data_IF_579911079766
#
_entry.id   IF_579911079766
#
_cell.length_a   1.000
_cell.length_b   1.000
_cell.length_c   1.000
_cell.angle_alpha   90.00
_cell.angle_beta   90.00
_cell.angle_gamma   90.00
#
_symmetry.space_group_name_H-M   'P 1'
#
loop_
_entity.id
_entity.type
_entity.pdbx_description
1 polymer ?
#
# COMPACT_ATOMS: atom_id res chain seq x y z
N UNK A 1 4.37 -17.54 20.62
CA UNK A 1 4.34 -16.30 20.56
C UNK A 1 3.68 -15.37 21.67
N UNK A 2 3.93 -14.59 22.29
CA UNK A 2 2.89 -13.68 22.95
C UNK A 2 2.48 -12.50 21.91
N UNK A 3 1.41 -12.02 21.46
CA UNK A 3 1.39 -10.36 20.92
C UNK A 3 0.68 -9.39 21.84
N UNK A 4 1.09 -8.26 21.73
CA UNK A 4 0.70 -7.45 22.82
C UNK A 4 0.61 -6.03 22.03
N UNK A 5 -0.37 -5.68 22.13
CA UNK A 5 -0.88 -4.24 21.50
C UNK A 5 -1.98 -3.74 22.41
N UNK A 6 -1.92 -1.98 22.23
CA UNK A 6 -2.62 -1.40 22.72
C UNK A 6 -4.30 -1.46 21.95
N UNK A 7 -4.16 -1.00 21.28
CA UNK A 7 -5.38 -1.43 20.05
C UNK A 7 -5.60 -2.46 19.53
N UNK A 8 -7.19 -2.72 18.94
CA UNK A 8 -7.01 -4.05 18.04
C UNK A 8 -6.25 -3.38 16.32
N UNK A 9 -5.16 -3.77 16.32
CA UNK A 9 -4.59 -3.28 15.57
C UNK A 9 -3.64 -4.61 14.25
N UNK A 10 -4.05 -4.42 12.85
CA UNK A 10 -3.71 -5.85 12.16
C UNK A 10 -1.99 -5.73 12.60
N UNK A 11 -1.53 -6.59 13.30
CA UNK A 11 -0.35 -7.17 12.85
C UNK A 11 -0.03 -8.38 11.82
N UNK A 12 0.98 -8.22 10.96
CA UNK A 12 1.64 -9.08 9.96
C UNK A 12 2.99 -9.32 10.28
N UNK A 13 3.54 -10.52 10.67
CA UNK A 13 4.59 -10.89 11.04
C UNK A 13 4.96 -12.34 9.46
N UNK A 14 6.16 -12.19 9.34
CA UNK A 14 6.61 -13.13 8.79
C UNK A 14 8.02 -13.47 8.82
N UNK A 15 8.86 -14.79 8.61
CA UNK A 15 9.75 -14.74 8.92
C UNK A 15 10.74 -15.50 7.30
N UNK A 16 11.65 -15.01 6.79
CA UNK A 16 12.37 -15.33 5.21
C UNK A 16 13.59 -15.72 5.80
N UNK A 17 14.03 -16.24 4.76
CA UNK A 17 15.67 -16.37 4.43
C UNK A 17 16.17 -15.53 3.37
N UNK A 18 17.26 -14.73 3.55
CA UNK A 18 18.18 -14.18 2.43
C UNK A 18 19.34 -13.62 3.05
N UNK A 19 20.19 -14.36 1.68
CA UNK A 19 21.73 -14.45 2.08
C UNK A 19 22.30 -15.48 3.35
N UNK A 20 21.00 -16.73 3.14
CA UNK A 20 21.25 -17.77 4.43
C UNK A 20 21.28 -17.14 5.97
N UNK A 21 20.90 -16.03 5.69
CA UNK A 21 20.33 -15.42 7.21
C UNK A 21 18.55 -15.69 7.60
N UNK A 22 18.27 -15.39 8.54
CA UNK A 22 17.05 -15.69 8.81
C UNK A 22 16.46 -14.31 9.26
N UNK A 23 15.59 -13.73 8.57
CA UNK A 23 14.69 -12.76 9.21
C UNK A 23 13.55 -12.55 9.23
N UNK A 24 13.51 -11.91 10.49
CA UNK A 24 12.20 -11.71 10.85
C UNK A 24 10.99 -10.28 10.27
N UNK A 25 10.44 -10.07 9.89
CA UNK A 25 9.83 -8.53 9.49
C UNK A 25 8.50 -8.61 10.51
N UNK A 26 7.83 -7.62 10.87
CA UNK A 26 6.77 -7.30 11.55
C UNK A 26 6.30 -5.64 10.21
N UNK A 27 4.74 -6.27 10.14
CA UNK A 27 4.20 -5.29 9.47
C UNK A 27 2.93 -4.69 10.42
N UNK A 28 2.57 -3.23 10.73
CA UNK A 28 1.84 -2.79 11.57
C UNK A 28 0.68 -2.08 10.55
N UNK A 29 -0.56 -2.00 10.76
CA UNK A 29 -1.33 -1.51 9.79
C UNK A 29 -2.39 -0.72 10.64
N UNK A 30 -2.61 0.52 10.50
CA UNK A 30 -3.24 1.35 11.44
C UNK A 30 -4.57 2.64 10.31
N UNK A 31 -5.53 2.16 10.35
CA UNK A 31 -6.41 2.79 9.84
C UNK A 31 -6.49 4.83 10.28
N UNK A 32 -7.19 5.54 9.54
CA UNK A 32 -7.62 6.88 9.84
C UNK A 32 -8.74 7.51 8.88
N UNK A 33 -9.21 7.89 9.41
CA UNK A 33 -10.39 8.70 8.70
C UNK A 33 -9.65 9.89 7.54
N UNK A 34 -10.21 10.19 6.58
CA UNK A 34 -9.66 11.08 5.70
C UNK A 34 -10.00 12.31 5.75
N UNK A 35 -11.40 12.84 6.25
CA UNK A 35 -11.98 13.77 6.92
C UNK A 35 -11.61 14.23 8.10
N UNK A 36 -11.54 13.67 8.94
CA UNK A 36 -10.92 13.81 10.48
C UNK A 36 -9.69 13.19 10.55
N UNK A 37 -8.26 13.34 9.88
CA UNK A 37 -7.09 12.44 10.13
C UNK A 37 -6.62 12.51 10.95
N UNK A 38 -6.76 13.44 12.18
CA UNK A 38 -6.59 13.23 13.75
C UNK A 38 -7.50 11.42 14.65
N UNK A 39 -8.26 11.20 14.29
CA UNK A 39 -9.15 10.07 14.13
C UNK A 39 -8.79 8.80 13.51
N UNK A 40 -7.86 8.20 14.38
CA UNK A 40 -7.47 6.56 14.17
C UNK A 40 -8.78 5.56 14.68
N UNK A 41 -9.03 5.00 13.13
CA UNK A 41 -10.12 4.56 13.22
C UNK A 41 -10.39 3.15 13.90
N UNK A 42 -11.09 2.47 14.77
CA UNK A 42 -10.94 1.30 15.36
C UNK A 42 -10.57 0.48 14.18
N UNK A 43 -10.26 -1.42 14.62
CA UNK A 43 -10.42 -2.51 13.60
C UNK A 43 -11.49 -3.54 13.94
N UNK A 44 -12.57 -2.84 13.15
CA UNK A 44 -13.97 -3.69 13.05
C UNK A 44 -14.66 -3.93 12.22
N UNK A 45 -15.94 -3.77 11.79
CA UNK A 45 -16.43 -4.52 10.04
C UNK A 45 -15.81 -3.37 9.10
N UNK A 46 -15.22 -2.54 9.93
CA UNK A 46 -14.31 -1.65 8.02
C UNK A 46 -13.07 -2.17 8.30
N UNK A 47 -12.24 -2.84 8.77
CA UNK A 47 -11.16 -3.93 8.28
C UNK A 47 -11.30 -4.92 7.40
N UNK A 48 -12.65 -5.76 7.42
CA UNK A 48 -12.72 -6.78 6.79
C UNK A 48 -13.09 -6.01 5.33
N UNK A 49 -13.65 -4.59 5.19
CA UNK A 49 -14.14 -4.12 3.70
C UNK A 49 -13.14 -3.59 3.00
N UNK A 50 -11.86 -2.96 3.85
CA UNK A 50 -10.56 -2.46 3.65
C UNK A 50 -9.71 -3.91 3.31
N UNK A 51 -9.65 -4.92 3.98
CA UNK A 51 -9.24 -6.17 3.28
C UNK A 51 -9.67 -6.67 2.18
N UNK A 52 -10.93 -6.79 2.03
CA UNK A 52 -11.65 -7.21 1.01
C UNK A 52 -11.11 -6.65 -0.22
N UNK A 53 -11.21 -5.53 -0.11
CA UNK A 53 -11.05 -4.23 -1.02
C UNK A 53 -9.08 -4.06 -1.57
N UNK A 54 -8.30 -4.64 -0.54
CA UNK A 54 -7.34 -4.52 -0.97
C UNK A 54 -6.67 -5.91 -1.55
N UNK A 55 -7.67 -7.14 -1.57
CA UNK A 55 -7.89 -8.64 -2.04
C UNK A 55 -6.32 -9.52 -1.50
N UNK A 56 -6.38 -10.29 -1.66
CA UNK A 56 -5.30 -11.55 -0.92
C UNK A 56 -3.66 -10.95 -1.27
N UNK A 57 -3.33 -10.42 -2.64
CA UNK A 57 -1.99 -10.31 -2.83
C UNK A 57 -1.56 -9.38 -2.59
N UNK A 58 -2.40 -7.97 -1.84
CA UNK A 58 -1.78 -7.09 -1.00
C UNK A 58 -1.57 -7.62 0.46
N UNK A 59 -2.41 -8.21 0.44
CA UNK A 59 -1.50 -9.00 2.16
C UNK A 59 -0.85 -9.64 2.07
N UNK A 60 -0.20 -10.05 1.50
CA UNK A 60 1.14 -10.46 1.10
C UNK A 60 2.26 -9.98 0.80
N UNK A 61 2.11 -8.83 0.07
CA UNK A 61 2.77 -7.75 -0.27
C UNK A 61 3.06 -7.30 0.86
N UNK A 62 2.45 -6.99 2.10
CA UNK A 62 2.27 -6.55 2.96
C UNK A 62 3.00 -6.91 4.13
N UNK A 63 3.72 -8.29 3.95
CA UNK A 63 4.76 -9.08 4.80
C UNK A 63 6.21 -8.75 4.28
N UNK A 64 6.49 -8.31 3.31
CA UNK A 64 7.84 -8.30 3.03
C UNK A 64 8.13 -6.52 2.97
N UNK A 65 9.76 -6.22 3.60
CA UNK A 65 10.34 -5.03 3.65
C UNK A 65 10.36 -4.17 2.48
N UNK A 66 9.70 -3.08 2.00
CA UNK A 66 10.04 -2.24 1.13
C UNK A 66 11.06 -1.30 0.83
N UNK A 67 11.86 -1.39 -0.07
CA UNK A 67 13.08 -0.31 -0.34
C UNK A 67 12.95 0.85 -0.53
N UNK A 68 11.71 1.78 -0.78
CA UNK A 68 11.09 2.97 -0.63
C UNK A 68 9.41 2.99 -0.17
N UNK A 69 9.13 4.07 0.25
CA UNK A 69 7.79 4.46 0.25
C UNK A 69 7.02 4.75 -0.81
N UNK A 70 5.72 4.20 -0.42
CA UNK A 70 4.97 4.00 -1.61
C UNK A 70 3.47 4.76 -0.96
N UNK A 71 2.16 5.37 -2.03
CA UNK A 71 1.10 5.62 -2.49
C UNK A 71 0.25 5.23 -2.93
N UNK A 72 -0.39 4.08 -2.72
CA UNK A 72 -1.81 3.67 -3.62
C UNK A 72 -3.07 4.36 -3.39
N UNK A 73 -4.18 4.80 -4.36
CA UNK A 73 -5.33 5.03 -4.09
C UNK A 73 -6.15 3.76 -5.10
N UNK A 74 -7.23 3.25 -3.76
CA UNK A 74 -8.22 2.51 -4.83
C UNK A 74 -9.41 3.32 -4.00
N UNK A 75 -9.84 3.16 -5.41
CA UNK A 75 -11.18 4.15 -5.79
C UNK A 75 -11.39 4.44 -7.51
N UNK A 76 -12.52 4.73 -7.26
CA UNK A 76 -12.81 5.69 -8.67
C UNK A 76 -13.31 7.17 -9.01
N UNK A 77 -12.92 7.57 -10.73
CA UNK A 77 -12.93 9.21 -10.73
C UNK A 77 -15.02 9.40 -10.28
N UNK A 78 -15.54 10.19 -9.93
CA UNK A 78 -16.66 10.61 -9.54
C UNK A 78 -16.48 12.12 -10.04
N UNK A 79 -17.75 12.10 -11.31
CA UNK A 79 -18.20 13.23 -12.28
C UNK A 79 -18.45 14.33 -10.78
N UNK A 80 -18.18 15.42 -11.13
CA UNK A 80 -18.54 16.70 -10.48
C UNK A 80 -19.99 16.76 -10.00
N UNK A 81 -20.97 16.88 -8.90
CA UNK A 81 -22.02 17.29 -8.69
C UNK A 81 -22.92 16.04 -9.00
N UNK A 82 -22.53 14.69 -9.52
CA UNK A 82 -22.95 13.47 -10.02
C UNK A 82 -23.73 13.43 -11.52
N UNK A 83 -23.27 14.71 -11.92
CA UNK A 83 -23.43 15.03 -13.52
C UNK A 83 -22.49 14.31 -14.41
N UNK A 84 -23.20 13.35 -15.73
CA UNK A 84 -22.17 12.79 -16.38
C UNK A 84 -21.82 13.97 -17.16
N UNK A 85 -19.88 13.19 -17.32
CA UNK A 85 -19.27 13.97 -17.89
C UNK A 85 -18.78 13.05 -19.04
N UNK A 86 -18.15 13.78 -20.19
CA UNK A 86 -17.59 12.85 -21.44
C UNK A 86 -16.11 12.90 -20.82
N UNK A 87 -15.20 13.84 -20.38
CA UNK A 87 -14.32 13.35 -19.38
C UNK A 87 -14.22 14.17 -18.15
N UNK A 88 -12.55 14.18 -17.77
CA UNK A 88 -12.61 14.76 -16.22
C UNK A 88 -10.64 14.34 -15.96
N UNK A 89 -10.59 15.27 -14.93
CA UNK A 89 -9.37 14.75 -14.46
C UNK A 89 -9.21 14.25 -13.12
N UNK A 90 -8.19 13.40 -12.58
CA UNK A 90 -8.08 13.01 -11.12
C UNK A 90 -6.92 13.13 -10.63
N UNK A 91 -6.59 13.89 -9.52
CA UNK A 91 -5.13 13.61 -8.90
C UNK A 91 -4.88 13.32 -7.45
N UNK A 92 -3.73 12.68 -7.11
CA UNK A 92 -3.37 12.60 -5.63
C UNK A 92 -2.08 13.58 -5.61
N UNK A 93 -2.14 13.60 -4.50
CA UNK A 93 -1.10 13.84 -3.75
C UNK A 93 -0.86 13.73 -2.28
N UNK A 94 0.89 13.27 -2.21
CA UNK A 94 1.07 13.12 -1.01
C UNK A 94 2.29 13.63 -0.06
N UNK A 95 2.66 14.47 0.25
CA UNK A 95 4.14 15.21 0.81
C UNK A 95 4.22 15.62 -1.01
N UNK A 96 5.64 15.39 -1.39
CA UNK A 96 6.24 16.12 -2.82
C UNK A 96 5.68 15.37 -3.71
N UNK A 97 5.03 13.69 -3.54
CA UNK A 97 4.59 12.99 -4.53
C UNK A 97 2.97 13.43 -5.41
N UNK A 98 3.22 13.80 -6.43
CA UNK A 98 1.77 14.04 -7.20
C UNK A 98 1.65 13.44 -8.41
N UNK A 99 0.44 12.44 -8.38
CA UNK A 99 -0.04 12.08 -10.13
C UNK A 99 -1.49 12.63 -10.59
N UNK A 100 -1.54 12.70 -11.69
CA UNK A 100 -2.28 12.86 -12.12
C UNK A 100 -2.98 12.31 -13.33
N UNK A 101 -4.25 12.31 -13.83
CA UNK A 101 -4.99 11.02 -14.87
C UNK A 101 -6.26 11.78 -15.58
N UNK A 102 -5.97 12.08 -16.75
CA UNK A 102 -7.08 11.91 -17.68
C UNK A 102 -7.99 11.02 -17.56
N UNK A 103 -9.27 10.85 -17.19
CA UNK A 103 -10.57 9.98 -17.17
C UNK A 103 -11.62 10.05 -18.40
N UNK A 104 -11.59 9.47 -19.26
CA UNK A 104 -12.41 9.46 -20.49
C UNK A 104 -13.59 8.67 -20.52
N UNK A 105 -14.77 8.86 -20.82
CA UNK A 105 -15.52 7.87 -21.23
C UNK A 105 -15.36 6.38 -22.39
N UNK A 106 -16.19 5.45 -22.67
CA UNK A 106 -15.78 5.05 -23.57
C UNK A 106 -15.89 5.47 -25.07
N UNK A 107 -14.56 5.43 -25.28
CA UNK A 107 -14.45 5.99 -27.06
C UNK A 107 -13.99 4.81 -27.99
N UNK A 108 -13.69 5.46 -29.19
CA UNK A 108 -13.45 4.04 -30.14
C UNK A 108 -12.75 4.82 -31.69
N UNK A 109 -11.75 4.36 -31.83
CA UNK A 109 -11.42 4.71 -33.18
C UNK A 109 -12.51 4.48 -34.42
N UNK A 110 -12.43 5.59 -35.18
CA UNK A 110 -13.64 5.90 -36.15
C UNK A 110 -12.77 6.05 -37.68
N UNK A 111 -13.69 5.42 -38.49
CA UNK A 111 -12.65 5.98 -39.98
C UNK A 111 -13.24 7.57 -40.46
N UNK A 112 -12.30 8.44 -40.31
CA UNK A 112 -13.20 9.76 -40.71
C UNK A 112 -13.01 9.87 -41.90
N UNK A 113 -14.06 10.59 -42.58
CA UNK A 113 -14.32 10.83 -43.97
C UNK A 113 -13.45 11.91 -44.49
N UNK A 114 -12.52 11.44 -45.43
CA UNK A 114 -11.47 12.43 -46.22
C UNK A 114 -10.36 12.56 -45.13
N UNK A 115 -10.08 12.27 -44.11
CA UNK A 115 -9.22 12.79 -43.06
C UNK A 115 -7.94 11.34 -42.52
N UNK A 116 -8.56 10.18 -42.00
CA UNK A 116 -7.89 9.14 -42.05
C UNK A 116 -8.74 8.94 -40.78
N UNK A 117 -8.21 8.59 -39.52
CA UNK A 117 -8.74 7.81 -38.43
C UNK A 117 -9.09 9.00 -37.50
N UNK A 118 -10.00 8.89 -36.62
CA UNK A 118 -10.50 10.13 -36.32
C UNK A 118 -11.46 8.95 -34.64
N UNK A 119 -11.20 9.80 -33.85
CA UNK A 119 -12.47 8.88 -32.34
C UNK A 119 -13.58 9.03 -32.48
N UNK A 120 -14.34 8.84 -32.08
CA UNK A 120 -15.66 9.03 -31.14
C UNK A 120 -15.68 10.05 -29.71
N UNK A 121 -16.72 10.67 -29.87
CA UNK A 121 -17.01 11.33 -29.08
C UNK A 121 -16.80 10.67 -27.44
N UNK A 122 -16.30 10.65 -26.44
CA UNK A 122 -16.52 9.63 -25.45
C UNK A 122 -17.71 9.67 -24.79
N UNK A 123 -18.70 8.60 -24.40
CA UNK A 123 -19.62 8.53 -23.75
C UNK A 123 -19.51 9.27 -22.32
N UNK A 124 -20.84 9.72 -22.00
CA UNK A 124 -21.17 10.52 -20.75
C UNK A 124 -20.84 9.75 -20.11
N UNK A 125 -20.21 9.66 -18.56
CA UNK A 125 -20.12 9.01 -17.27
C UNK A 125 -20.01 9.55 -16.08
N UNK A 126 -20.41 9.47 -14.64
CA UNK A 126 -20.52 9.99 -13.88
C UNK A 126 -19.35 9.04 -12.95
N UNK A 127 -18.76 7.69 -13.13
CA UNK A 127 -18.29 6.95 -11.98
C UNK A 127 -17.07 6.06 -12.98
N UNK A 128 -15.89 6.46 -12.71
CA UNK A 128 -14.87 5.21 -13.55
C UNK A 128 -14.04 4.39 -12.64
N UNK A 129 -13.85 3.18 -12.61
CA UNK A 129 -12.55 2.89 -11.98
C UNK A 129 -11.40 3.34 -12.14
N UNK A 130 -10.59 3.83 -11.17
CA UNK A 130 -9.32 4.08 -11.72
C UNK A 130 -8.10 2.70 -11.23
N UNK A 131 -8.69 1.85 -12.12
CA UNK A 131 -7.65 0.53 -12.32
C UNK A 131 -6.57 0.05 -13.32
N UNK A 132 -5.98 -0.55 -13.83
CA UNK A 132 -5.43 -1.03 -15.03
C UNK A 132 -6.10 -1.67 -15.81
N UNK A 133 -7.38 -2.17 -15.30
CA UNK A 133 -8.48 -2.51 -16.86
C UNK A 133 -8.65 -1.28 -17.48
N UNK A 134 -8.66 -0.26 -16.91
CA UNK A 134 -9.37 1.01 -17.82
C UNK A 134 -8.03 1.80 -18.61
N UNK A 135 -6.78 1.09 -18.37
CA UNK A 135 -5.39 2.30 -18.59
C UNK A 135 -5.45 1.13 -19.59
N UNK A 136 -4.00 1.45 -20.73
CA UNK A 136 -3.76 1.31 -21.95
C UNK A 136 -3.80 0.29 -21.56
N UNK A 137 -3.69 -1.21 -22.80
CA UNK A 137 -3.10 -2.72 -22.49
C UNK A 137 -4.66 -3.14 -23.66
N UNK A 138 -4.55 -5.00 -23.07
CA UNK A 138 -5.43 -5.56 -23.55
C UNK A 138 -4.60 -7.26 -23.94
N UNK A 139 -5.53 -8.21 -24.10
CA UNK A 139 -5.29 -9.43 -23.75
C UNK A 139 -3.94 -10.10 -24.49
N UNK A 140 -3.24 -9.50 -25.51
CA UNK A 140 -2.26 -9.92 -25.54
C UNK A 140 -0.66 -9.14 -25.43
N UNK A 141 -1.30 -7.59 -24.66
CA UNK A 141 -0.49 -6.79 -24.49
C UNK A 141 0.22 -7.15 -23.02
N UNK A 142 1.70 -7.41 -23.29
CA UNK A 142 2.79 -7.84 -21.96
C UNK A 142 2.68 -7.48 -21.04
N UNK A 143 2.08 -5.98 -20.70
CA UNK A 143 2.37 -5.33 -19.64
C UNK A 143 1.34 -4.91 -18.98
N UNK A 144 -0.10 -4.95 -20.01
CA UNK A 144 -1.43 -4.88 -19.24
C UNK A 144 -2.05 -5.89 -20.02
N UNK A 145 -2.33 -7.12 -19.55
CA UNK A 145 -3.84 -7.85 -20.47
C UNK A 145 -4.60 -7.57 -20.10
N UNK A 146 -5.09 -7.32 -18.47
CA UNK A 146 -6.29 -6.60 -18.45
C UNK A 146 -6.92 -5.34 -18.89
N UNK A 147 -5.81 -4.91 -19.91
CA UNK A 147 -6.35 -2.91 -19.97
C UNK A 147 -7.44 -3.05 -21.20
N UNK A 148 -7.48 -2.09 -21.73
CA UNK A 148 -7.72 -1.70 -23.30
C UNK A 148 -6.84 -0.78 -23.98
N UNK A 149 -7.34 -1.12 -25.96
CA UNK A 149 -6.75 -0.12 -26.05
C UNK A 149 -5.37 -0.68 -27.73
N UNK A 150 -5.11 -1.95 -26.55
CA UNK A 150 -3.66 -2.31 -27.73
C UNK A 150 -4.19 -3.57 -28.71
N UNK A 151 -5.90 -4.01 -28.70
CA UNK A 151 -6.54 -4.39 -29.92
C UNK A 151 -7.78 -4.53 -29.79
N UNK A 152 -8.88 -4.49 -31.04
CA UNK A 152 -10.36 -4.59 -31.21
C UNK A 152 -10.76 -5.40 -30.30
N UNK A 153 -11.77 -5.26 -30.15
CA UNK A 153 -12.74 -5.53 -29.23
C UNK A 153 -14.12 -5.92 -29.86
N UNK A 154 -15.58 -6.87 -29.75
CA UNK A 154 -16.79 -7.37 -30.25
C UNK A 154 -17.88 -6.24 -29.31
N UNK A 155 -18.15 -5.92 -30.20
CA UNK A 155 -19.31 -4.37 -29.26
C UNK A 155 -20.36 -4.99 -30.14
N UNK A 156 -21.41 -4.42 -29.79
CA UNK A 156 -23.18 -4.90 -30.37
C UNK A 156 -23.02 -4.05 -32.02
N UNK A 157 -22.41 -3.29 -31.78
CA UNK A 157 -22.03 -2.79 -33.36
C UNK A 157 -20.88 -3.25 -34.39
N UNK A 158 -20.33 -4.74 -33.81
CA UNK A 158 -19.46 -5.17 -34.47
C UNK A 158 -17.90 -5.17 -33.52
N UNK A 159 -17.02 -5.63 -34.53
CA UNK A 159 -15.10 -5.42 -34.29
C UNK A 159 -14.92 -3.85 -33.90
N UNK A 160 -14.60 -3.07 -32.71
CA UNK A 160 -14.26 -1.86 -32.48
C UNK A 160 -12.84 -1.63 -31.91
N UNK A 161 -11.77 -0.91 -32.30
CA UNK A 161 -10.86 -0.53 -31.43
C UNK A 161 -11.08 0.63 -30.46
N UNK A 162 -10.81 0.15 -29.08
CA UNK A 162 -11.15 0.90 -27.59
C UNK A 162 -10.30 2.12 -27.67
N UNK A 163 -10.37 3.08 -27.30
CA UNK A 163 -9.64 4.04 -26.38
C UNK A 163 -9.07 3.22 -24.80
N UNK A 164 -8.21 3.46 -24.24
CA UNK A 164 -8.11 3.25 -23.05
C UNK A 164 -9.00 4.69 -21.94
N UNK A 165 -9.54 4.60 -20.94
CA UNK A 165 -10.21 5.66 -20.44
C UNK A 165 -9.54 6.28 -19.73
N UNK A 166 -8.41 5.83 -19.27
CA UNK A 166 -7.18 6.74 -18.53
C UNK A 166 -5.79 6.65 -19.24
N UNK A 167 -5.63 7.58 -19.28
CA UNK A 167 -4.32 8.66 -19.66
C UNK A 167 -3.70 9.38 -18.70
N UNK A 168 -2.27 9.31 -19.00
CA UNK A 168 -1.08 10.11 -18.51
C UNK A 168 -1.36 11.85 -19.08
N UNK A 169 -1.49 12.82 -18.18
CA UNK A 169 -2.00 13.81 -19.12
C UNK A 169 -0.97 14.42 -20.56
N UNK A 170 0.17 14.07 -20.04
CA UNK A 170 1.33 14.53 -20.80
C UNK A 170 1.72 13.52 -21.85
N UNK A 171 0.79 12.38 -21.86
CA UNK A 171 0.94 11.13 -22.96
C UNK A 171 -0.81 10.75 -23.36
N UNK A 172 -1.35 11.86 -24.03
CA UNK A 172 -2.56 11.26 -24.95
C UNK A 172 -2.43 10.39 -25.81
N UNK A 173 -3.26 9.70 -26.58
CA UNK A 173 -3.39 8.85 -27.39
C UNK A 173 -4.02 9.72 -28.22
N UNK A 174 -2.76 9.97 -29.32
CA UNK A 174 -3.13 10.46 -30.55
C UNK A 174 -3.59 9.49 -32.12
N UNK A 175 -2.67 8.56 -32.19
CA UNK A 175 -2.57 7.33 -33.36
C UNK A 175 -2.70 6.59 -32.63
N UNK A 176 -3.34 5.31 -33.42
CA UNK A 176 -3.75 3.57 -33.24
C UNK A 176 -1.99 2.98 -32.93
N UNK A 177 -1.57 3.70 -33.35
CA UNK A 177 0.19 3.47 -33.01
C UNK A 177 0.91 3.65 -32.02
N UNK A 178 0.29 4.31 -30.81
CA UNK A 178 0.65 5.42 -30.11
C UNK A 178 0.50 3.55 -29.06
N UNK A 179 1.93 3.62 -28.31
CA UNK A 179 1.76 2.16 -26.91
C UNK A 179 2.47 3.08 -25.97
N UNK A 180 1.58 4.22 -25.05
CA UNK A 180 1.92 4.51 -23.81
C UNK A 180 1.75 3.67 -22.59
N UNK A 181 3.10 3.69 -21.65
CA UNK A 181 2.79 2.89 -20.62
C UNK A 181 1.52 2.75 -19.84
N UNK A 182 0.91 1.65 -19.37
CA UNK A 182 -0.45 1.78 -18.86
C UNK A 182 -0.20 2.58 -17.48
N UNK A 183 -1.16 3.31 -17.09
CA UNK A 183 -1.31 4.05 -15.73
C UNK A 183 -2.60 4.10 -15.12
N UNK A 184 -2.10 4.21 -13.59
CA UNK A 184 -3.29 3.86 -12.66
C UNK A 184 -2.72 4.46 -11.42
N UNK A 185 -3.49 4.75 -10.56
CA UNK A 185 -3.19 4.86 -8.88
C UNK A 185 -2.97 3.44 -8.23
N UNK A 186 -3.60 2.45 -8.79
CA UNK A 186 -3.42 0.86 -8.39
C UNK A 186 -2.35 -0.10 -8.16
N UNK A 187 -2.35 -0.89 -7.45
CA UNK A 187 -1.46 -2.44 -7.37
C UNK A 187 -0.91 -2.67 -8.74
N UNK A 188 -0.12 -3.08 -9.49
CA UNK A 188 0.42 -3.78 -10.19
C UNK A 188 0.49 -5.04 -9.74
N UNK A 189 0.16 -5.96 -10.31
CA UNK A 189 0.27 -7.60 -10.19
C UNK A 189 1.47 -8.09 -9.54
N UNK A 190 1.80 -9.47 -9.13
CA UNK A 190 3.16 -9.92 -8.69
C UNK A 190 3.93 -10.32 -10.20
N UNK A 191 3.05 -11.11 -11.40
CA UNK A 191 3.44 -11.48 -12.45
C UNK A 191 3.48 -10.29 -13.53
N UNK A 192 3.50 -8.85 -12.87
CA UNK A 192 3.46 -7.79 -14.13
C UNK A 192 5.17 -7.95 -14.82
N UNK A 193 5.63 -7.83 -15.92
CA UNK A 193 6.63 -7.89 -16.37
C UNK A 193 7.99 -7.08 -15.28
N UNK A 194 7.46 -5.49 -15.25
CA UNK A 194 8.31 -5.07 -14.43
C UNK A 194 8.91 -4.62 -13.55
N UNK A 195 7.93 -6.00 -12.61
CA UNK A 195 8.08 -6.23 -11.35
C UNK A 195 8.70 -7.32 -11.37
N UNK A 196 8.48 -8.44 -12.01
CA UNK A 196 8.90 -9.78 -12.30
C UNK A 196 10.27 -9.59 -12.71
N UNK A 197 10.63 -9.18 -13.29
CA UNK A 197 12.15 -8.53 -13.81
C UNK A 197 13.13 -8.19 -12.70
N UNK A 198 12.54 -8.00 -11.23
CA UNK A 198 13.14 -7.68 -10.27
C UNK A 198 13.24 -9.06 -8.99
N UNK A 199 12.38 -9.85 -9.34
CA UNK A 199 12.64 -11.02 -8.22
C UNK A 199 13.54 -11.73 -7.91
N UNK A 200 14.81 -11.54 -8.90
CA UNK A 200 16.06 -12.25 -8.52
C UNK A 200 15.46 -13.75 -9.55
N UNK A 201 17.39 -14.11 -9.54
CA UNK A 201 17.69 -15.61 -9.88
C UNK A 201 16.89 -16.90 -9.29
N UNK A 202 16.40 -17.54 -10.06
CA UNK A 202 15.98 -18.85 -9.48
C UNK A 202 16.66 -19.80 -10.12
N UNK A 203 17.91 -19.80 -10.34
CA UNK A 203 18.30 -21.56 -11.12
C UNK A 203 18.82 -22.37 -9.98
N UNK A 204 19.50 -23.64 -10.82
CA UNK A 204 19.50 -24.73 -10.29
C UNK A 204 20.88 -24.52 -8.94
N UNK A 205 21.63 -23.31 -9.33
CA UNK A 205 22.26 -22.84 -8.00
C UNK A 205 21.77 -21.99 -7.17
N UNK A 206 20.73 -21.62 -6.95
CA UNK A 206 19.73 -20.78 -5.96
C UNK A 206 19.30 -22.61 -5.18
N UNK A 207 18.62 -22.98 -6.25
CA UNK A 207 18.00 -24.12 -5.83
C UNK A 207 19.34 -25.18 -4.87
N UNK A 208 19.91 -25.48 -4.86
CA UNK A 208 21.10 -26.10 -4.07
C UNK A 208 21.66 -25.11 -2.73
N UNK A 209 21.75 -24.08 -2.85
CA UNK A 209 22.52 -23.23 -1.71
C UNK A 209 21.57 -22.64 -1.09
N UNK A 210 20.50 -21.72 -1.38
CA UNK A 210 19.47 -20.68 -0.99
C UNK A 210 18.23 -21.31 -0.96
N UNK A 211 17.32 -22.26 -1.43
CA UNK A 211 15.83 -22.76 -1.23
C UNK A 211 16.17 -22.96 0.21
N UNK A 212 14.55 -22.59 0.84
CA UNK A 212 13.76 -21.59 0.04
C UNK A 212 13.83 -20.61 0.54
N UNK A 213 15.05 -20.17 0.32
CA UNK A 213 15.26 -18.48 0.87
C UNK A 213 14.66 -17.60 -0.71
N UNK A 214 14.61 -16.18 -0.42
CA UNK A 214 14.94 -14.94 -1.70
C UNK A 214 16.36 -15.56 -2.53
N UNK A 215 16.26 -15.42 -3.78
CA UNK A 215 17.34 -14.87 -4.48
C UNK A 215 18.51 -14.10 -3.96
N UNK A 216 19.92 -14.28 -3.90
CA UNK A 216 20.78 -13.41 -3.64
C UNK A 216 20.74 -11.72 -4.25
N UNK A 217 20.23 -12.12 -5.44
CA UNK A 217 19.93 -10.88 -6.52
C UNK A 217 19.07 -9.92 -6.55
N UNK A 218 18.32 -10.33 -5.75
CA UNK A 218 16.70 -9.88 -5.54
C UNK A 218 16.92 -8.10 -5.69
N UNK A 219 16.38 -7.49 -6.40
CA UNK A 219 16.23 -6.41 -6.25
C UNK A 219 15.09 -6.00 -5.31
N UNK A 220 14.70 -5.20 -4.39
CA UNK A 220 14.43 -5.07 -3.24
C UNK A 220 12.87 -4.21 -3.81
N UNK A 221 12.71 -3.35 -4.59
CA UNK A 221 11.78 -2.57 -5.21
C UNK A 221 10.77 -3.38 -5.57
N UNK A 222 10.78 -5.01 -6.18
CA UNK A 222 9.94 -5.87 -6.09
C UNK A 222 8.91 -6.20 -5.43
N UNK A 223 9.22 -5.23 -4.28
CA UNK A 223 8.16 -5.45 -3.27
C UNK A 223 7.24 -4.17 -3.59
N UNK A 224 7.52 -3.58 -3.57
CA UNK A 224 6.78 -1.83 -4.20
C UNK A 224 5.64 -2.46 -5.41
N UNK A 225 4.44 -2.27 -5.39
CA UNK A 225 3.42 -2.57 -6.32
C UNK A 225 2.72 -1.52 -6.83
N UNK A 226 3.32 -0.37 -6.74
CA UNK A 226 2.51 0.62 -7.41
C UNK A 226 3.70 1.56 -8.96
N UNK A 227 3.45 1.75 -9.36
CA UNK A 227 4.09 2.52 -10.60
C UNK A 227 5.50 3.62 -9.68
N UNK A 228 6.51 3.36 -10.63
CA UNK A 228 7.52 4.45 -10.00
C UNK A 228 7.43 5.92 -9.94
N UNK A 229 6.40 6.04 -10.09
CA UNK A 229 6.04 8.25 -10.08
C UNK A 229 4.92 7.95 -8.63
N UNK A 230 4.75 6.91 -7.99
CA UNK A 230 3.99 6.86 -6.72
C UNK A 230 4.77 6.62 -5.62
N UNK A 231 6.68 6.45 -5.68
CA UNK A 231 7.14 5.98 -5.15
C UNK A 231 7.87 7.42 -5.05
N UNK A 232 8.09 7.02 -3.27
CA UNK A 232 9.37 8.32 -2.32
C UNK A 232 10.72 7.85 -2.16
N UNK A 233 11.63 8.79 -2.38
CA UNK A 233 12.82 7.67 -2.68
C UNK A 233 13.33 8.45 -0.66
N UNK A 234 12.94 7.34 -0.47
CA UNK A 234 12.96 7.26 1.40
C UNK A 234 11.42 6.96 1.89
N UNK A 235 11.51 6.80 3.00
CA UNK A 235 10.60 6.83 3.80
C UNK A 235 9.05 8.26 4.38
N UNK A 236 8.17 8.12 4.54
CA UNK A 236 6.91 8.56 4.96
C UNK A 236 7.82 9.22 6.82
N UNK A 237 7.22 10.32 7.23
CA UNK A 237 7.49 10.60 8.36
C UNK A 237 6.04 10.32 9.03
N UNK A 238 5.00 10.11 8.41
CA UNK A 238 3.56 10.03 8.92
C UNK A 238 2.38 11.45 9.46
N UNK A 239 3.44 12.11 8.75
CA UNK A 239 2.77 13.81 9.16
C UNK A 239 2.57 14.66 7.68
N UNK A 240 2.80 14.08 6.62
CA UNK A 240 2.86 14.18 5.37
C UNK A 240 1.13 14.81 5.13
N UNK A 241 0.80 16.36 4.20
CA UNK A 241 -0.34 16.90 3.42
C UNK A 241 -0.36 15.73 1.98
N UNK A 242 -1.66 15.35 2.46
CA UNK A 242 -2.36 15.07 1.05
C UNK A 242 -3.68 15.62 0.52
N UNK A 243 -3.71 15.42 -0.85
CA UNK A 243 -4.53 16.08 -1.40
C UNK A 243 -5.16 14.97 -2.54
N UNK A 244 -6.59 14.52 -2.33
CA UNK A 244 -7.24 13.55 -3.38
C UNK A 244 -8.22 14.47 -4.09
N UNK A 245 -8.40 14.55 -5.45
CA UNK A 245 -9.29 15.28 -6.57
C UNK A 245 -10.32 14.27 -7.08
N UNK A 246 -11.78 14.65 -7.42
CA UNK A 246 -12.80 14.12 -7.94
C UNK A 246 -12.35 12.44 -7.63
N UNK A 247 -12.25 12.03 -6.11
CA UNK A 247 -12.02 10.24 -6.23
C UNK A 247 -13.10 10.37 -5.28
N UNK A 248 -13.60 11.08 -4.63
CA UNK A 248 -15.48 10.88 -3.94
C UNK A 248 -16.33 11.21 -4.27
N UNK A 249 -17.82 10.62 -3.92
CA UNK A 249 -18.88 10.93 -4.63
C UNK A 249 -19.54 11.89 -4.47
N UNK A 250 -19.36 12.90 -3.28
CA UNK A 250 -19.92 13.97 -2.56
C UNK A 250 -18.53 15.11 -2.49
N UNK A 251 -17.48 14.61 -2.50
CA UNK A 251 -16.26 15.94 -1.86
C UNK A 251 -15.82 14.79 -2.64
N UNK A 252 -15.35 16.69 -3.93
CA UNK A 252 -14.68 16.38 -5.37
C UNK A 252 -13.25 16.39 -4.67
N UNK A 253 -12.77 17.29 -3.52
CA UNK A 253 -11.52 17.61 -2.97
C UNK A 253 -11.29 16.92 -1.56
N UNK A 254 -10.60 16.53 -1.54
CA UNK A 254 -10.34 15.96 0.11
C UNK A 254 -9.04 16.41 0.37
N UNK A 255 -8.85 17.06 1.59
CA UNK A 255 -7.38 17.59 1.95
C UNK A 255 -7.25 17.18 3.44
N UNK A 256 -6.09 17.04 3.92
CA UNK A 256 -5.75 16.35 5.47
C UNK A 256 -3.55 16.34 5.50
N UNK A 257 -3.87 15.71 6.61
CA UNK A 257 -2.50 15.05 6.54
C UNK A 257 -2.29 13.81 7.26
N UNK A 258 -1.23 13.33 6.81
CA UNK A 258 -1.32 11.70 7.78
C UNK A 258 -1.55 11.65 9.47
N UNK A 259 -1.52 11.05 9.87
CA UNK A 259 -2.50 11.03 11.40
C UNK A 259 -1.29 11.68 12.52
N UNK A 260 0.32 11.67 11.85
CA UNK A 260 0.98 12.01 12.66
C UNK A 260 1.54 11.00 14.08
N UNK A 261 1.40 9.74 13.71
CA UNK A 261 2.12 9.00 14.38
C UNK A 261 3.18 7.94 14.12
N UNK A 262 4.15 7.46 14.81
CA UNK A 262 4.64 6.81 14.67
C UNK A 262 4.74 5.23 15.44
N UNK A 263 4.64 4.27 14.74
CA UNK A 263 4.86 3.37 15.39
C UNK A 263 6.03 2.29 16.26
N UNK A 264 5.98 1.41 17.06
CA UNK A 264 7.02 1.18 17.84
C UNK A 264 6.94 -0.31 18.13
N UNK A 265 7.90 -1.71 17.43
CA UNK A 265 8.09 -2.86 17.95
C UNK A 265 9.00 -3.32 18.44
N UNK A 266 9.00 -3.85 19.71
CA UNK A 266 9.89 -4.47 20.39
C UNK A 266 9.87 -5.88 20.08
N UNK A 267 10.41 -6.84 20.06
CA UNK A 267 10.54 -8.09 20.54
C UNK A 267 11.40 -8.80 21.40
N UNK A 268 11.17 -10.05 21.88
CA UNK A 268 11.56 -10.55 22.95
C UNK A 268 12.27 -12.01 22.59
N UNK A 269 13.10 -12.36 22.46
CA UNK A 269 14.18 -13.61 21.94
C UNK A 269 14.54 -14.65 23.18
N UNK A 270 14.66 -15.66 23.28
CA UNK A 270 15.43 -16.66 24.08
C UNK A 270 17.24 -16.66 23.05
N UNK A 271 17.75 -16.71 24.36
CA UNK A 271 18.79 -16.45 23.34
C UNK A 271 19.78 -18.26 23.93
N UNK A 272 20.81 -18.82 23.38
CA UNK A 272 21.20 -20.06 24.03
C UNK A 272 21.78 -20.34 24.99
N UNK A 273 21.65 -19.30 25.67
CA UNK A 273 22.24 -19.64 27.50
C UNK A 273 21.22 -19.17 28.23
N UNK A 274 19.73 -19.17 27.17
CA UNK A 274 18.76 -19.15 28.24
C UNK A 274 17.94 -18.04 28.38
N UNK A 275 18.72 -16.65 28.40
CA UNK A 275 18.61 -15.62 28.87
C UNK A 275 17.18 -14.68 27.60
N UNK A 276 16.54 -13.53 28.06
CA UNK A 276 15.95 -12.77 27.35
C UNK A 276 16.76 -11.45 26.52
N UNK A 277 16.55 -11.40 25.00
CA UNK A 277 17.11 -10.28 24.93
C UNK A 277 16.06 -9.87 24.39
N UNK A 278 15.81 -8.83 24.55
CA UNK A 278 14.68 -7.38 24.34
C UNK A 278 15.34 -6.34 22.60
N UNK A 279 14.57 -6.69 21.68
CA UNK A 279 15.11 -5.58 20.25
C UNK A 279 14.12 -5.29 20.39
N UNK A 280 14.28 -3.57 19.47
CA UNK A 280 13.11 -2.58 19.07
C UNK A 280 13.95 -2.54 17.41
N UNK A 281 12.74 -2.95 17.03
CA UNK A 281 12.84 -3.31 15.52
C UNK A 281 12.66 -1.64 14.71
N UNK A 282 13.69 -1.17 13.68
CA UNK A 282 13.06 0.13 13.27
C UNK A 282 12.58 -0.26 11.95
N UNK A 283 10.85 0.83 12.80
CA UNK A 283 9.25 0.60 11.56
C UNK A 283 9.87 2.28 10.96
N UNK A 284 9.72 1.30 9.77
CA UNK A 284 9.56 2.75 8.33
C UNK A 284 8.19 2.84 8.15
N UNK A 285 7.91 3.75 7.76
CA UNK A 285 6.66 3.70 7.42
C UNK A 285 6.93 3.97 5.61
N UNK A 286 6.15 2.56 5.12
CA UNK A 286 6.14 2.85 3.69
C UNK A 286 5.47 2.35 2.81
N UNK A 287 3.91 2.40 3.60
CA UNK A 287 2.94 2.74 2.32
C UNK A 287 1.86 3.55 2.79
N UNK A 288 1.01 3.81 2.32
CA UNK A 288 -0.21 4.53 2.52
C UNK A 288 -1.57 3.74 1.41
N UNK A 289 -2.28 3.88 1.94
CA UNK A 289 -3.30 3.58 1.31
C UNK A 289 -4.26 4.74 1.33
N UNK A 290 -5.03 4.72 0.45
CA UNK A 290 -6.24 6.09 0.54
C UNK A 290 -7.57 5.36 -0.07
N UNK A 291 -8.94 5.69 0.26
CA UNK A 291 -10.02 4.56 -0.25
C UNK A 291 -11.10 6.32 0.17
N UNK A 292 -11.12 6.63 -0.74
CA UNK A 292 -11.34 8.15 -1.05
C UNK A 292 -13.25 7.71 -0.20
N UNK A 293 -13.84 6.97 -1.42
CA UNK A 293 -15.09 6.93 -1.16
C UNK A 293 -15.62 6.34 0.44
N UNK A 294 -14.88 5.37 0.88
CA UNK A 294 -15.03 5.08 2.37
C UNK A 294 -14.14 5.88 3.16
N UNK A 295 -13.78 7.03 2.85
CA UNK A 295 -13.06 7.89 3.97
C UNK A 295 -12.17 7.56 4.91
N UNK A 296 -11.30 6.16 4.21
CA UNK A 296 -10.53 5.75 5.30
C UNK A 296 -8.97 5.94 4.07
N UNK A 297 -7.90 6.68 5.29
CA UNK A 297 -6.41 6.10 4.91
C UNK A 297 -6.34 5.19 5.69
N UNK A 298 -5.16 4.42 5.04
CA UNK A 298 -4.28 3.15 5.99
C UNK A 298 -2.95 3.55 6.00
N UNK A 299 -2.13 3.53 6.55
CA UNK A 299 -0.68 3.28 6.93
C UNK A 299 -0.47 2.38 7.28
N UNK A 300 0.99 2.12 6.58
CA UNK A 300 1.51 0.84 6.74
C UNK A 300 3.31 0.84 7.25
N UNK A 301 3.17 0.50 8.81
CA UNK A 301 4.90 0.62 9.16
C UNK A 301 5.58 -0.84 8.86
N UNK A 302 6.50 -0.90 8.22
CA UNK A 302 7.62 -2.17 8.22
C UNK A 302 8.76 -2.01 9.30
N UNK A 303 9.16 -3.16 9.94
CA UNK A 303 10.65 -3.14 10.71
C UNK A 303 11.22 -4.67 10.35
N UNK A 304 12.44 -4.69 9.95
CA UNK A 304 13.03 -5.72 9.94
C UNK A 304 14.19 -6.24 10.54
N UNK A 305 14.49 -7.82 10.91
CA UNK A 305 15.88 -7.58 11.77
C UNK A 305 16.18 -8.91 11.70
N UNK A 306 17.45 -9.66 11.97
CA UNK A 306 18.32 -10.66 11.69
C UNK A 306 18.07 -11.45 13.04
N UNK A 307 17.36 -12.63 12.77
CA UNK A 307 17.35 -13.23 13.79
C UNK A 307 17.87 -14.59 14.08
N UNK A 308 19.26 -14.53 13.27
CA UNK A 308 20.36 -15.49 13.21
C UNK A 308 20.13 -17.09 12.08
N UNK A 309 20.93 -18.05 12.24
CA UNK A 309 20.46 -18.88 11.76
C UNK A 309 20.12 -20.36 12.08
N UNK A 310 20.19 -20.30 13.39
CA UNK A 310 19.15 -21.37 13.63
C UNK A 310 18.05 -21.71 14.79
N UNK A 311 17.38 -20.75 14.61
CA UNK A 311 16.11 -20.86 15.05
C UNK A 311 15.12 -19.75 15.52
N UNK A 312 14.73 -19.21 14.20
CA UNK A 312 13.79 -18.51 13.72
C UNK A 312 12.19 -18.24 14.60
N UNK A 313 12.43 -19.43 15.28
CA UNK A 313 10.93 -19.90 15.79
C UNK A 313 11.15 -19.23 17.61
N UNK A 314 11.93 -18.90 18.08
CA UNK A 314 12.08 -18.22 19.40
C UNK A 314 11.62 -16.89 20.06
N UNK A 315 11.21 -16.33 18.48
CA UNK A 315 10.05 -14.94 19.53
C UNK A 315 9.46 -15.15 20.12
N UNK A 316 9.48 -14.72 21.93
CA UNK A 316 8.68 -15.26 22.79
C UNK A 316 7.12 -14.29 22.64
N UNK A 317 7.78 -13.06 22.42
CA UNK A 317 6.70 -11.66 22.13
C UNK A 317 6.85 -10.57 21.43
N UNK A 318 5.70 -10.18 20.96
CA UNK A 318 5.94 -8.87 20.29
C UNK A 318 5.18 -8.03 21.16
N UNK A 319 5.68 -6.86 21.23
CA UNK A 319 4.99 -5.54 21.86
C UNK A 319 5.16 -4.80 21.07
N UNK A 320 3.50 -3.97 20.80
CA UNK A 320 3.42 -3.10 19.88
C UNK A 320 2.96 -1.28 20.83
N UNK A 321 3.69 -0.59 20.21
CA UNK A 321 3.29 0.69 20.97
C UNK A 321 3.17 1.81 20.01
N UNK A 322 2.32 2.67 20.44
CA UNK A 322 2.34 4.24 19.51
C UNK A 322 2.60 5.50 20.17
N UNK A 323 3.82 6.20 19.59
CA UNK A 323 3.50 7.56 19.85
C UNK A 323 3.21 8.67 18.85
N UNK A 324 3.01 9.63 19.09
CA UNK A 324 2.81 10.80 18.44
C UNK A 324 3.88 11.05 17.57
N UNK A 325 4.05 11.84 16.59
CA UNK A 325 5.39 12.47 16.21
C UNK A 325 6.01 13.47 16.59
N UNK A 326 4.90 14.48 17.37
CA UNK A 326 4.97 15.64 18.47
C UNK A 326 5.27 15.87 19.28
N UNK A 327 5.53 14.70 20.02
CA UNK A 327 5.36 14.35 21.45
C UNK A 327 7.19 13.50 21.75
N UNK A 328 7.66 13.67 22.87
CA UNK A 328 8.99 13.39 23.11
C UNK A 328 9.01 11.88 23.02
N UNK A 329 10.15 11.37 22.50
CA UNK A 329 9.98 9.75 22.54
C UNK A 329 10.38 9.23 23.92
N UNK A 330 9.58 8.05 23.68
CA UNK A 330 9.36 7.53 25.35
C UNK A 330 11.09 6.83 25.06
N UNK A 331 11.77 6.35 25.97
CA UNK A 331 13.11 5.33 25.86
C UNK A 331 12.25 4.10 25.88
N UNK A 332 13.55 3.06 25.01
CA UNK A 332 13.52 1.90 24.99
C UNK A 332 13.40 0.87 26.29
N UNK A 333 14.10 1.64 27.32
CA UNK A 333 14.20 1.41 28.55
C UNK A 333 12.72 1.25 29.32
N UNK A 334 12.30 2.33 29.17
CA UNK A 334 10.57 2.18 29.43
C UNK A 334 9.92 1.50 28.61
N UNK A 335 9.93 1.15 27.88
CA UNK A 335 9.31 -0.34 27.24
C UNK A 335 9.52 -1.59 27.42
N UNK A 336 11.16 -1.47 27.59
CA UNK A 336 12.08 -2.84 28.22
C UNK A 336 11.24 -3.45 29.58
N UNK A 337 11.19 -2.32 30.37
CA UNK A 337 10.60 -2.76 31.54
C UNK A 337 8.93 -2.84 31.92
N UNK A 338 8.21 -2.12 31.36
CA UNK A 338 6.78 -2.54 30.81
C UNK A 338 6.65 -3.78 30.21
N UNK A 339 7.78 -4.51 29.34
CA UNK A 339 7.72 -6.18 28.79
C UNK A 339 8.45 -7.10 30.09
N UNK A 340 9.06 -6.53 30.37
CA UNK A 340 9.15 -7.58 31.78
C UNK A 340 8.19 -7.65 32.63
N UNK A 341 7.43 -6.96 33.43
CA UNK A 341 6.58 -6.36 34.38
C UNK A 341 5.35 -7.45 33.68
N UNK A 342 5.07 -7.56 32.11
CA UNK A 342 4.12 -7.99 31.98
C UNK A 342 3.98 -9.82 31.91
N UNK A 343 5.37 -10.06 31.46
CA UNK A 343 5.89 -11.24 31.46
C UNK A 343 6.32 -11.84 33.33
N UNK A 344 6.00 -11.20 33.93
CA UNK A 344 6.48 -11.85 35.10
C UNK A 344 4.92 -12.21 35.95
N UNK A 345 4.69 -13.55 36.52
CA UNK A 345 3.18 -14.06 36.58
C UNK A 345 2.85 -13.49 38.18
N UNK A 346 3.90 -12.94 38.82
CA UNK A 346 2.89 -12.59 40.02
C UNK A 346 2.71 -10.91 39.77
N UNK A 347 2.97 -10.02 38.72
CA UNK A 347 2.70 -9.08 38.47
C UNK A 347 1.44 -8.39 37.62
N UNK A 348 1.19 -9.89 37.05
CA UNK A 348 -0.13 -9.55 36.14
C UNK A 348 -1.54 -9.27 36.48
N UNK A 349 -1.74 -8.99 37.79
CA UNK A 349 -2.71 -8.18 38.61
C UNK A 349 -2.42 -6.35 38.82
N UNK A 350 -1.73 -6.22 38.82
CA UNK A 350 -1.01 -4.82 39.03
C UNK A 350 -0.65 -4.05 37.62
N UNK A 351 -0.34 -4.68 36.57
CA UNK A 351 0.49 -4.06 35.22
C UNK A 351 -0.55 -4.69 34.45
N UNK A 352 -1.72 -4.18 34.67
CA UNK A 352 -2.24 -4.20 33.04
C UNK A 352 -1.82 -2.18 32.57
N UNK A 353 -0.91 -2.55 31.61
CA UNK A 353 -0.85 -1.35 31.45
C UNK A 353 -1.85 -1.03 30.47
N UNK A 354 -2.84 -0.28 31.51
CA UNK A 354 -4.03 0.82 30.79
C UNK A 354 -4.06 0.91 29.48
N UNK A 355 -4.65 0.67 28.82
CA UNK A 355 -5.09 0.64 27.01
C UNK A 355 -4.51 2.78 27.03
N UNK A 356 -4.96 3.39 28.27
CA UNK A 356 -4.58 4.90 28.47
C UNK A 356 -3.33 5.08 29.08
N UNK A 357 -2.49 3.51 29.32
CA UNK A 357 -0.85 4.02 29.64
C UNK A 357 0.12 4.14 28.05
N UNK A 358 -0.49 2.95 27.11
CA UNK A 358 -0.10 3.16 25.67
C UNK A 358 -1.03 4.50 25.08
N UNK A 359 -2.05 5.00 24.78
CA UNK A 359 -2.37 6.12 24.27
C UNK A 359 -1.79 7.40 24.97
N UNK A 360 -1.26 8.07 23.91
CA UNK A 360 -0.95 9.83 24.45
C UNK A 360 -1.98 10.05 24.96
N UNK A 361 -1.68 10.96 25.98
CA UNK A 361 -2.82 12.20 26.55
C UNK A 361 -3.61 13.03 25.73
N UNK A 362 -3.55 12.67 24.32
CA UNK A 362 -4.71 13.54 24.05
C UNK A 362 -6.09 12.89 23.73
N UNK A 363 -6.48 12.11 23.83
CA UNK A 363 -7.23 10.95 23.05
C UNK A 363 -8.59 10.69 23.80
N UNK A 364 -8.59 11.35 24.92
CA UNK A 364 -9.10 11.15 26.51
C UNK A 364 -10.59 12.06 26.26
N UNK A 365 -10.85 12.91 25.34
CA UNK A 365 -12.10 13.70 24.72
C UNK A 365 -12.71 13.15 24.00
N UNK A 366 -13.73 11.66 24.05
CA UNK A 366 -15.01 11.60 22.86
C UNK A 366 -15.69 10.59 23.78
#
# INVERSE_FOLDING_TARGET
MRVTKPMKQSLLHRTYQYRGENHFTASIFTMFSLSDPGRVLPENELWQTVARALGRDAMLDGAMPKSRAEYIVMGSFYAPGGKPVAAGEVSAKLGKLEKRLNVFGDRYWKKAIGIGLGVTDPEPMTELPLTFANAFGGKDHKENPLGKGAAAIETAEGMRQPLPNIELPERLIGSPDDKPTPASFGMLDLMWPQRFKKVGTYDQKWQKERAPGLADDIDWSYFNVTSPDQWLDGFFKGDEPFTLRNMHPERPLIEGHLPGLISRVFISRKTDDGSELFTELEMKLDTVYFLPAQDVGLILWRGDDIIGTDDAMDIKQIMIAYERLKDPRRSFEHYREALKKRLDPDSRSKYLLNEADLIPDGDRSG
#
